data_IF_303452404513
#
_entry.id   IF_303452404513
#
_cell.length_a   1.000
_cell.length_b   1.000
_cell.length_c   1.000
_cell.angle_alpha   90.00
_cell.angle_beta   90.00
_cell.angle_gamma   90.00
#
_symmetry.space_group_name_H-M   'P 1'
#
loop_
_entity.id
_entity.type
_entity.pdbx_description
1 polymer ?
#
# COMPACT_ATOMS: atom_id res chain seq x y z
N UNK A 1 18.36 -10.46 8.16
CA UNK A 1 18.06 -9.54 7.29
C UNK A 1 17.26 -10.54 6.32
N UNK A 2 16.18 -10.44 6.28
CA UNK A 2 15.08 -11.53 5.95
C UNK A 2 13.86 -10.34 5.43
N UNK A 3 14.06 -9.79 4.57
CA UNK A 3 13.21 -8.98 3.73
C UNK A 3 11.79 -9.97 3.37
N UNK A 4 10.78 -9.72 4.63
CA UNK A 4 9.45 -10.55 4.47
C UNK A 4 9.32 -9.95 3.27
N UNK A 5 8.55 -11.10 2.24
CA UNK A 5 7.41 -10.61 1.17
C UNK A 5 6.55 -9.43 1.06
N UNK A 6 5.93 -8.82 2.18
CA UNK A 6 5.19 -7.51 2.10
C UNK A 6 6.11 -6.80 1.80
N UNK A 7 6.36 -5.93 0.63
CA UNK A 7 7.07 -4.67 0.65
C UNK A 7 5.85 -3.69 0.81
N UNK A 8 5.79 -2.01 0.81
CA UNK A 8 4.80 -1.03 0.97
C UNK A 8 4.11 -1.69 0.53
N UNK A 9 2.46 -1.21 -0.15
CA UNK A 9 1.32 -1.09 -0.90
C UNK A 9 1.95 -0.02 -2.21
N UNK A 10 3.06 0.85 -1.61
CA UNK A 10 3.39 1.30 -3.28
C UNK A 10 4.03 0.75 -4.17
N UNK A 11 4.58 -0.30 -3.82
CA UNK A 11 5.22 -1.73 -4.83
C UNK A 11 4.19 -2.49 -5.30
N UNK A 12 3.36 -2.88 -4.55
CA UNK A 12 2.23 -3.50 -4.64
C UNK A 12 1.15 -2.75 -6.24
N UNK A 13 1.01 -1.44 -6.65
CA UNK A 13 0.71 -0.97 -7.19
C UNK A 13 1.64 -1.08 -8.76
N UNK A 14 2.86 -0.44 -8.38
CA UNK A 14 3.63 -1.17 -9.59
C UNK A 14 3.73 -2.23 -10.06
N UNK A 15 3.89 -3.23 -9.36
CA UNK A 15 3.40 -4.79 -9.66
C UNK A 15 2.22 -4.58 -10.42
N UNK A 16 1.48 -4.32 -10.30
CA UNK A 16 0.05 -4.23 -11.11
C UNK A 16 0.20 -3.87 -12.07
N UNK A 17 0.72 -2.16 -12.79
CA UNK A 17 1.60 -1.62 -13.23
C UNK A 17 1.93 -2.30 -14.28
N UNK A 18 3.14 -3.66 -13.82
CA UNK A 18 4.25 -3.89 -14.36
C UNK A 18 3.11 -5.23 -15.30
N UNK A 19 2.65 -5.78 -14.43
CA UNK A 19 2.07 -6.84 -14.83
C UNK A 19 0.77 -7.00 -15.72
N UNK A 20 0.06 -5.74 -15.88
CA UNK A 20 -0.27 -5.24 -16.56
C UNK A 20 0.06 -4.73 -18.23
N UNK A 21 0.91 -4.55 -17.95
CA UNK A 21 2.03 -3.92 -19.66
C UNK A 21 2.11 -5.17 -19.76
N UNK A 22 3.19 -6.53 -19.11
CA UNK A 22 3.47 -7.38 -19.74
C UNK A 22 2.11 -8.09 -20.53
N UNK A 23 1.12 -8.35 -19.36
CA UNK A 23 -0.01 -8.86 -20.27
C UNK A 23 -0.34 -8.19 -21.33
N UNK A 24 -0.68 -6.88 -21.40
CA UNK A 24 -1.05 -6.27 -22.86
C UNK A 24 -0.09 -6.24 -23.89
N UNK A 25 1.06 -6.12 -23.78
CA UNK A 25 2.00 -6.68 -24.17
C UNK A 25 2.03 -8.06 -25.11
N UNK A 26 2.03 -8.88 -24.01
CA UNK A 26 1.56 -10.70 -24.61
C UNK A 26 0.31 -11.06 -25.53
N UNK A 27 -0.36 -10.49 -25.02
CA UNK A 27 -2.15 -10.30 -25.73
C UNK A 27 -1.77 -9.80 -27.12
N UNK A 28 -1.17 -8.31 -26.76
CA UNK A 28 -1.32 -7.85 -28.29
C UNK A 28 -0.28 -8.59 -29.53
N UNK A 29 1.26 -8.94 -29.25
CA UNK A 29 1.89 -10.07 -29.63
C UNK A 29 0.80 -11.15 -30.18
N UNK A 30 0.63 -12.07 -29.20
CA UNK A 30 -0.59 -12.87 -29.50
C UNK A 30 -1.42 -12.83 -30.64
N UNK A 31 -2.28 -11.68 -30.76
CA UNK A 31 -3.24 -11.72 -31.74
C UNK A 31 -2.48 -10.94 -32.79
N UNK A 32 -1.46 -10.24 -33.14
CA UNK A 32 -0.49 -10.20 -34.20
C UNK A 32 -0.19 -11.71 -34.95
N UNK A 33 0.23 -12.53 -34.14
CA UNK A 33 0.60 -13.71 -34.49
C UNK A 33 -0.40 -14.61 -35.27
N UNK A 34 -1.50 -14.13 -35.03
CA UNK A 34 -2.85 -14.67 -34.84
C UNK A 34 -3.89 -14.06 -36.07
N UNK A 35 -3.57 -12.55 -36.56
CA UNK A 35 -4.18 -12.17 -37.30
C UNK A 35 -3.32 -11.37 -38.26
N UNK A 36 -4.08 -11.05 -39.22
CA UNK A 36 -3.45 -10.50 -40.32
C UNK A 36 -3.75 -9.05 -39.93
N UNK A 37 -2.91 -7.75 -40.44
CA UNK A 37 -2.92 -6.43 -40.10
C UNK A 37 -4.28 -5.54 -40.34
N UNK A 38 -5.10 -6.15 -40.02
CA UNK A 38 -6.45 -5.34 -40.88
C UNK A 38 -7.11 -4.33 -40.05
N UNK A 39 -8.38 -3.16 -40.28
CA UNK A 39 -8.73 -2.48 -39.64
C UNK A 39 -8.89 -2.92 -38.07
N UNK A 40 -9.16 -4.24 -37.98
CA UNK A 40 -10.01 -4.43 -36.14
C UNK A 40 -8.40 -5.06 -35.59
N UNK A 41 -7.10 -5.23 -36.16
CA UNK A 41 -6.01 -5.37 -35.83
C UNK A 41 -5.28 -3.85 -35.38
N UNK A 42 -5.75 -2.35 -35.94
CA UNK A 42 -5.67 -1.58 -35.69
C UNK A 42 -6.46 -0.89 -34.19
N UNK A 43 -7.65 -1.27 -33.92
CA UNK A 43 -8.51 -1.55 -33.28
C UNK A 43 -8.37 -1.45 -32.34
N UNK A 44 -7.60 -3.28 -32.33
CA UNK A 44 -7.64 -3.51 -30.46
C UNK A 44 -6.14 -3.19 -30.22
N UNK A 45 -5.11 -2.89 -30.89
CA UNK A 45 -4.06 -2.30 -30.63
C UNK A 45 -3.96 -1.10 -29.90
N UNK A 46 -4.95 0.07 -30.76
CA UNK A 46 -5.18 1.22 -30.08
C UNK A 46 -5.74 0.85 -29.29
N UNK A 47 -6.39 0.40 -28.83
CA UNK A 47 -7.70 -0.06 -27.53
C UNK A 47 -6.25 -0.75 -26.17
N UNK A 48 -5.96 -1.12 -26.45
CA UNK A 48 -4.83 -1.90 -25.82
C UNK A 48 -3.87 -0.81 -25.18
N UNK A 49 -3.84 -0.08 -26.22
CA UNK A 49 -2.72 1.39 -25.86
C UNK A 49 -3.50 2.14 -24.92
N UNK A 50 -4.95 2.58 -25.15
CA UNK A 50 -5.69 3.18 -24.52
C UNK A 50 -5.81 2.65 -23.32
N UNK A 51 -6.18 1.72 -22.79
CA UNK A 51 -5.99 0.86 -21.72
C UNK A 51 -4.78 0.87 -20.79
N UNK A 52 -3.67 1.13 -21.52
CA UNK A 52 -2.38 1.02 -20.38
C UNK A 52 -2.23 2.14 -20.24
N UNK A 53 -2.69 3.43 -21.29
CA UNK A 53 -2.54 5.02 -20.57
C UNK A 53 -3.82 5.38 -19.64
N UNK A 54 -4.86 4.75 -19.83
CA UNK A 54 -5.77 4.79 -18.77
C UNK A 54 -5.97 3.95 -17.41
N UNK A 55 -5.02 3.39 -17.51
CA UNK A 55 -4.70 2.67 -16.31
C UNK A 55 -3.22 3.46 -15.66
N UNK A 56 -2.11 3.80 -16.25
CA UNK A 56 -1.75 4.75 -15.71
C UNK A 56 -1.49 5.76 -15.54
N UNK A 57 -2.74 6.42 -15.97
CA UNK A 57 -3.00 8.19 -14.83
C UNK A 57 -3.83 7.62 -13.60
N UNK A 58 -4.13 6.58 -12.86
CA UNK A 58 -4.58 6.12 -11.74
C UNK A 58 -3.98 7.21 -10.56
N UNK A 59 -2.63 6.89 -10.76
CA UNK A 59 -1.96 7.90 -9.42
C UNK A 59 -1.97 9.63 -9.61
N UNK A 60 -2.53 10.32 -10.96
CA UNK A 60 -3.27 11.73 -10.88
C UNK A 60 -4.53 11.75 -10.67
N UNK A 61 -5.43 10.30 -10.42
CA UNK A 61 -6.63 10.78 -10.11
C UNK A 61 -6.65 10.41 -8.80
N UNK A 62 -5.98 9.86 -8.07
CA UNK A 62 -6.12 9.03 -7.03
C UNK A 62 -6.20 10.26 -6.00
N UNK A 63 -5.73 11.78 -5.68
CA UNK A 63 -6.35 12.62 -4.54
C UNK A 63 -7.21 13.19 -4.65
N UNK A 64 -8.57 12.76 -5.86
CA UNK A 64 -9.52 13.68 -5.73
C UNK A 64 -11.03 12.91 -5.69
N UNK A 65 -11.87 13.15 -4.97
CA UNK A 65 -12.84 12.66 -4.27
C UNK A 65 -13.70 11.66 -5.44
N UNK A 66 -14.11 12.19 -6.15
CA UNK A 66 -15.59 11.71 -7.45
C UNK A 66 -14.43 10.74 -8.63
N UNK A 67 -13.08 11.26 -8.63
CA UNK A 67 -12.47 11.01 -10.11
C UNK A 67 -11.83 9.47 -9.98
N UNK A 68 -11.70 8.97 -9.09
CA UNK A 68 -10.97 7.34 -8.40
C UNK A 68 -12.43 6.58 -9.40
N UNK A 69 -13.59 7.02 -8.56
CA UNK A 69 -14.86 5.92 -9.36
C UNK A 69 -15.00 6.49 -11.22
N UNK A 70 -14.73 7.75 -11.49
CA UNK A 70 -14.97 7.48 -12.84
C UNK A 70 -14.22 6.70 -13.71
N UNK A 71 -12.77 6.85 -13.41
CA UNK A 71 -11.61 6.17 -13.66
C UNK A 71 -11.72 4.56 -13.29
N UNK A 72 -11.74 4.03 -12.79
CA UNK A 72 -12.46 2.77 -12.59
C UNK A 72 -13.72 2.46 -13.74
N UNK A 73 -14.62 2.96 -13.74
CA UNK A 73 -15.76 2.96 -14.39
C UNK A 73 -15.53 3.02 -15.76
N UNK A 74 -14.55 3.96 -16.35
CA UNK A 74 -13.81 4.12 -17.97
C UNK A 74 -12.73 3.14 -18.05
N UNK A 75 -11.79 2.29 -16.92
CA UNK A 75 -10.95 1.12 -17.70
C UNK A 75 -11.55 -0.13 -17.12
N UNK A 76 -12.66 -0.13 -16.54
CA UNK A 76 -13.37 -1.17 -16.97
C UNK A 76 -14.34 -1.41 -17.81
N UNK A 77 -15.18 -0.29 -18.50
CA UNK A 77 -15.72 -0.18 -19.80
C UNK A 77 -14.80 -0.24 -21.03
N UNK A 78 -13.46 0.11 -20.95
CA UNK A 78 -12.69 -0.32 -21.87
C UNK A 78 -11.70 -1.41 -22.74
N UNK A 79 -11.69 -2.28 -20.92
CA UNK A 79 -11.19 -3.70 -20.50
C UNK A 79 -12.69 -4.38 -20.98
N UNK A 80 -13.79 -4.33 -20.98
CA UNK A 80 -15.23 -5.21 -21.45
C UNK A 80 -14.92 -4.72 -22.73
N UNK A 81 -15.08 -3.57 -23.46
CA UNK A 81 -14.88 -3.60 -25.07
C UNK A 81 -13.94 -4.53 -25.57
N UNK A 82 -12.40 -4.05 -24.64
CA UNK A 82 -11.57 -4.72 -25.97
C UNK A 82 -11.84 -6.22 -25.89
N UNK A 83 -11.86 -6.47 -24.39
CA UNK A 83 -12.05 -8.66 -24.38
C UNK A 83 -12.78 -8.93 -24.90
N UNK A 84 -14.50 -7.93 -25.05
CA UNK A 84 -15.33 -8.94 -26.17
C UNK A 84 -15.05 -8.50 -27.78
N UNK A 85 -14.27 -7.94 -27.90
CA UNK A 85 -13.44 -7.65 -29.56
C UNK A 85 -12.49 -8.71 -29.52
N UNK A 86 -11.59 -8.80 -28.58
CA UNK A 86 -10.27 -9.73 -28.41
C UNK A 86 -10.11 -10.46 -27.37
N UNK A 87 -10.80 -11.65 -27.38
CA UNK A 87 -10.83 -12.75 -25.93
C UNK A 87 -9.38 -13.03 -25.29
N UNK A 88 -8.54 -12.72 -25.88
CA UNK A 88 -6.96 -12.93 -25.42
C UNK A 88 -6.78 -11.94 -24.52
N UNK A 89 -7.61 -10.45 -24.35
CA UNK A 89 -7.43 -9.46 -23.24
C UNK A 89 -8.17 -9.99 -22.04
N UNK A 90 -8.61 -11.24 -22.06
CA UNK A 90 -9.46 -11.15 -20.68
C UNK A 90 -8.18 -11.44 -19.28
N UNK A 91 -6.96 -12.27 -19.72
CA UNK A 91 -5.91 -12.19 -18.86
C UNK A 91 -5.44 -10.70 -18.48
N UNK A 92 -5.78 -9.98 -19.21
CA UNK A 92 -6.13 -9.00 -17.71
C UNK A 92 -6.91 -8.43 -16.45
N UNK A 93 -7.41 -9.36 -16.67
CA UNK A 93 -9.03 -8.83 -15.43
C UNK A 93 -8.67 -8.98 -13.92
N UNK A 94 -7.35 -9.83 -13.85
CA UNK A 94 -6.89 -9.67 -12.62
C UNK A 94 -6.17 -8.21 -12.01
N UNK A 95 -5.06 -7.50 -12.59
CA UNK A 95 -4.58 -6.11 -12.54
C UNK A 95 -6.13 -5.11 -12.64
N UNK A 96 -7.04 -5.33 -13.27
CA UNK A 96 -8.27 -4.92 -13.56
C UNK A 96 -9.50 -4.90 -12.12
N UNK A 97 -9.42 -6.19 -11.94
CA UNK A 97 -10.26 -6.58 -10.43
C UNK A 97 -9.47 -5.64 -9.31
N UNK A 98 -8.03 -6.29 -8.86
CA UNK A 98 -7.94 -5.39 -8.15
C UNK A 98 -7.54 -4.07 -8.11
N UNK A 99 -7.38 -3.29 -9.24
CA UNK A 99 -7.89 -1.44 -9.27
C UNK A 99 -9.88 -1.13 -8.81
N UNK A 100 -10.38 -2.26 -9.32
CA UNK A 100 -11.32 -1.81 -8.53
C UNK A 100 -11.97 -2.86 -7.61
N UNK A 101 -11.20 -3.31 -6.90
CA UNK A 101 -11.11 -3.38 -5.02
C UNK A 101 -10.94 -2.63 -4.76
N UNK A 102 -9.39 -1.71 -4.88
CA UNK A 102 -8.45 -0.61 -4.28
C UNK A 102 -9.33 0.30 -4.07
N UNK A 103 -10.62 1.01 -5.30
CA UNK A 103 -11.30 2.14 -5.31
C UNK A 103 -12.54 1.86 -4.93
N UNK A 104 -13.14 0.77 -5.19
CA UNK A 104 -14.81 0.79 -5.01
C UNK A 104 -14.97 0.47 -3.29
N UNK A 105 -16.06 0.72 -2.90
CA UNK A 105 -16.46 -0.12 -1.69
C UNK A 105 -16.98 -1.80 -2.03
N UNK A 106 -16.26 -2.52 -0.79
CA UNK A 106 -16.34 -3.78 -1.15
C UNK A 106 -17.44 -4.56 -1.54
N UNK A 107 -19.19 -4.13 -1.55
CA UNK A 107 -19.88 -4.48 -2.09
C UNK A 107 -19.88 -4.54 -3.42
N UNK A 108 -19.67 -3.17 -3.73
CA UNK A 108 -19.86 -2.71 -4.92
C UNK A 108 -18.76 -3.09 -6.38
N UNK A 109 -17.78 -3.65 -5.39
CA UNK A 109 -16.35 -3.76 -6.19
C UNK A 109 -16.79 -5.71 -6.17
N UNK A 110 -17.64 -6.34 -5.48
CA UNK A 110 -17.33 -7.43 -5.95
C UNK A 110 -18.65 -8.05 -6.65
N UNK A 111 -19.52 -6.95 -6.74
CA UNK A 111 -20.65 -7.20 -8.03
C UNK A 111 -19.91 -6.64 -9.40
N UNK A 112 -18.65 -6.14 -9.27
CA UNK A 112 -18.73 -5.45 -10.44
C UNK A 112 -17.36 -6.49 -10.78
N UNK A 113 -16.51 -7.08 -9.90
CA UNK A 113 -15.94 -8.79 -10.30
C UNK A 113 -16.72 -9.75 -10.79
N UNK A 114 -17.70 -9.71 -9.80
CA UNK A 114 -18.67 -10.94 -10.40
C UNK A 114 -19.21 -10.64 -12.17
N UNK A 115 -19.47 -9.67 -12.52
CA UNK A 115 -19.47 -9.11 -13.74
C UNK A 115 -18.54 -9.16 -14.87
N UNK A 116 -17.11 -8.77 -14.18
CA UNK A 116 -16.19 -9.37 -14.85
C UNK A 116 -15.95 -11.02 -15.54
N UNK A 117 -16.17 -11.32 -14.27
CA UNK A 117 -15.94 -12.62 -14.48
C UNK A 117 -16.86 -13.46 -15.68
N UNK A 118 -18.17 -12.84 -15.49
CA UNK A 118 -19.31 -13.66 -16.25
C UNK A 118 -18.84 -13.26 -17.95
N UNK A 119 -17.95 -11.96 -17.86
CA UNK A 119 -17.72 -11.43 -19.08
C UNK A 119 -16.27 -12.37 -19.52
N UNK A 120 -15.47 -12.44 -18.80
CA UNK A 120 -14.52 -13.37 -19.32
C UNK A 120 -14.96 -14.71 -19.63
N UNK A 121 -16.80 -15.46 -18.82
CA UNK A 121 -16.52 -16.69 -19.56
C UNK A 121 -17.44 -16.41 -20.70
N UNK A 122 -18.19 -15.19 -20.27
CA UNK A 122 -18.64 -15.29 -21.68
C UNK A 122 -18.12 -14.97 -23.13
N UNK A 123 -16.67 -14.28 -22.78
CA UNK A 123 -15.73 -14.39 -24.05
C UNK A 123 -15.03 -15.76 -24.26
N UNK A 124 -15.02 -16.54 -23.64
CA UNK A 124 -13.69 -17.54 -23.78
C UNK A 124 -14.94 -18.73 -23.93
N UNK A 125 -16.80 -18.64 -24.08
CA UNK A 125 -17.45 -19.55 -24.56
C UNK A 125 -17.77 -19.29 -26.04
N UNK A 126 -16.83 -18.15 -26.90
CA UNK A 126 -17.01 -17.97 -28.17
C UNK A 126 -15.93 -18.85 -28.71
N UNK A 127 -14.96 -18.95 -28.44
CA UNK A 127 -13.52 -19.82 -28.66
C UNK A 127 -13.34 -21.49 -28.69
N UNK A 128 -14.36 -21.89 -27.46
CA UNK A 128 -14.61 -23.06 -27.41
C UNK A 128 -15.75 -23.61 -27.55
N UNK A 129 -15.60 -24.73 -28.56
CA UNK A 129 -16.81 -25.36 -29.39
C UNK A 129 -18.23 -26.15 -28.31
N UNK A 130 -17.11 -26.37 -27.63
CA UNK A 130 -17.89 -27.13 -26.51
C UNK A 130 -18.00 -27.00 -24.86
N UNK A 131 -19.52 -27.14 -24.79
CA UNK A 131 -19.79 -26.86 -23.07
C UNK A 131 -18.87 -27.33 -22.30
N UNK A 132 -17.54 -26.46 -21.90
CA UNK A 132 -16.78 -26.97 -20.82
C UNK A 132 -16.61 -26.49 -19.68
N UNK A 133 -16.68 -26.70 -18.57
CA UNK A 133 -17.32 -26.68 -17.09
C UNK A 133 -16.09 -26.01 -17.15
N UNK A 134 -14.59 -25.77 -17.43
CA UNK A 134 -13.57 -25.05 -17.12
C UNK A 134 -13.85 -23.83 -17.13
N UNK A 135 -14.46 -23.06 -18.36
CA UNK A 135 -14.85 -22.22 -18.93
C UNK A 135 -15.14 -21.33 -17.88
N UNK A 136 -16.29 -21.56 -16.65
CA UNK A 136 -16.62 -20.81 -15.38
C UNK A 136 -16.23 -20.92 -14.46
N UNK A 137 -15.58 -22.48 -14.42
CA UNK A 137 -14.43 -22.83 -12.84
C UNK A 137 -13.64 -22.01 -12.83
N UNK A 138 -12.83 -21.48 -13.81
CA UNK A 138 -11.36 -21.02 -13.98
C UNK A 138 -11.77 -19.51 -13.24
N UNK A 139 -12.38 -18.83 -14.00
CA UNK A 139 -12.26 -16.87 -13.96
C UNK A 139 -13.11 -17.19 -12.60
N UNK A 140 -13.88 -17.68 -12.53
CA UNK A 140 -14.89 -18.23 -10.71
C UNK A 140 -13.51 -18.11 -9.92
N UNK A 141 -12.82 -19.09 -10.31
CA UNK A 141 -11.76 -19.43 -9.08
C UNK A 141 -10.23 -18.38 -9.24
N UNK A 142 -10.29 -17.36 -10.06
CA UNK A 142 -9.19 -16.70 -9.90
C UNK A 142 -9.96 -15.42 -9.56
N UNK A 143 -11.22 -15.24 -9.76
CA UNK A 143 -11.84 -14.02 -9.05
C UNK A 143 -12.06 -14.19 -7.12
N UNK A 144 -12.26 -15.32 -6.69
CA UNK A 144 -12.05 -15.61 -5.86
C UNK A 144 -11.14 -16.13 -4.81
N UNK A 145 -10.11 -15.88 -5.10
CA UNK A 145 -8.59 -16.08 -5.01
C UNK A 145 -8.71 -14.63 -5.17
N UNK A 146 -8.46 -14.04 -5.78
CA UNK A 146 -8.17 -12.51 -5.92
C UNK A 146 -9.24 -11.79 -4.71
N UNK A 147 -10.62 -11.77 -4.48
CA UNK A 147 -11.13 -10.95 -3.55
C UNK A 147 -10.45 -11.27 -2.17
N UNK A 148 -10.01 -13.11 -1.97
CA UNK A 148 -9.50 -13.11 -0.97
C UNK A 148 -8.10 -12.92 -0.38
N UNK A 149 -7.15 -12.79 -1.37
CA UNK A 149 -6.22 -12.65 -1.25
C UNK A 149 -6.29 -10.94 -0.30
N UNK A 150 -6.87 -10.18 -1.43
CA UNK A 150 -6.98 -8.63 -1.12
C UNK A 150 -7.67 -8.35 -0.31
N UNK A 151 -8.78 -9.00 0.91
CA UNK A 151 -9.15 -8.88 2.06
C UNK A 151 -7.89 -9.12 3.31
N UNK A 152 -7.26 -10.37 2.60
CA UNK A 152 -6.09 -10.77 3.94
C UNK A 152 -5.02 -9.86 3.66
N UNK A 153 -4.60 -9.42 2.58
CA UNK A 153 -4.03 -8.41 2.42
C UNK A 153 -4.66 -6.98 3.55
N UNK A 154 -5.60 -6.67 2.94
CA UNK A 154 -6.06 -5.51 4.10
C UNK A 154 -6.07 -5.67 5.28
N UNK A 155 -6.49 -6.68 5.58
CA UNK A 155 -6.53 -7.29 7.40
C UNK A 155 -5.14 -7.00 7.74
N UNK A 156 -4.25 -7.65 7.33
CA UNK A 156 -2.65 -7.71 8.01
C UNK A 156 -2.28 -6.12 7.39
N UNK A 157 -2.74 -5.03 6.48
CA UNK A 157 -2.31 -3.95 6.65
C UNK A 157 -2.77 -3.27 7.85
N UNK A 158 -4.19 -3.56 8.50
CA UNK A 158 -4.42 -2.91 9.30
C UNK A 158 -3.73 -2.93 10.41
N UNK A 159 -3.61 -4.48 10.83
CA UNK A 159 -3.24 -4.70 12.20
C UNK A 159 -1.92 -4.39 12.05
N UNK A 160 -0.56 -4.24 11.36
CA UNK A 160 0.23 -3.70 11.22
C UNK A 160 0.52 -2.39 11.58
N UNK A 161 -0.72 -1.81 10.74
CA UNK A 161 -0.54 -0.33 10.99
C UNK A 161 -0.81 0.25 12.59
N UNK A 162 -1.67 -0.43 13.35
CA UNK A 162 -2.43 -0.89 14.58
C UNK A 162 -1.54 -0.84 15.34
N UNK A 163 -0.22 -1.93 15.57
CA UNK A 163 0.61 -1.97 16.23
C UNK A 163 1.42 -0.94 16.27
N UNK A 164 2.41 -0.36 15.03
CA UNK A 164 3.26 0.47 14.66
C UNK A 164 2.73 1.94 15.39
N UNK A 165 1.43 1.93 15.21
CA UNK A 165 0.95 3.59 16.15
C UNK A 165 0.64 3.09 18.21
N UNK A 166 0.48 1.59 18.40
CA UNK A 166 0.78 1.56 19.56
C UNK A 166 2.20 1.51 20.26
N UNK A 167 3.42 0.66 19.13
CA UNK A 167 4.79 1.21 19.50
C UNK A 167 5.08 2.74 19.80
N UNK A 168 4.78 3.31 18.47
CA UNK A 168 5.08 4.67 18.51
C UNK A 168 5.00 5.61 19.90
N UNK A 169 3.65 5.01 20.30
CA UNK A 169 2.64 5.77 21.18
C UNK A 169 3.75 4.99 22.68
N UNK A 170 4.16 4.23 23.01
CA UNK A 170 4.85 3.16 24.41
C UNK A 170 6.19 4.09 24.05
N UNK A 171 6.65 4.16 22.76
CA UNK A 171 8.07 4.95 22.85
C UNK A 171 8.34 6.49 23.46
N UNK A 172 7.08 7.19 22.55
CA UNK A 172 7.12 8.11 23.23
C UNK A 172 6.63 8.60 24.96
N UNK A 173 5.72 7.15 25.39
CA UNK A 173 6.08 7.22 26.55
C UNK A 173 6.96 7.27 27.73
N UNK A 174 7.84 6.13 27.06
CA UNK A 174 9.19 5.45 27.53
C UNK A 174 10.33 6.74 27.33
N UNK A 175 10.39 7.85 26.55
CA UNK A 175 11.11 9.11 26.63
C UNK A 175 10.54 9.79 27.58
N UNK A 176 9.33 10.14 27.58
CA UNK A 176 8.73 11.00 29.01
C UNK A 176 8.66 10.77 30.21
N UNK A 177 9.16 9.14 30.73
CA UNK A 177 9.60 8.87 31.59
C UNK A 177 11.05 8.78 32.12
N UNK A 178 11.72 8.72 30.95
CA UNK A 178 13.31 8.81 31.42
C UNK A 178 13.28 10.33 31.03
N UNK A 179 13.04 10.98 30.48
CA UNK A 179 13.18 12.71 30.76
C UNK A 179 12.46 13.16 32.03
N UNK A 180 11.88 12.55 32.77
CA UNK A 180 11.31 12.84 34.27
C UNK A 180 12.22 12.29 35.15
N UNK A 181 12.65 10.87 35.16
CA UNK A 181 13.29 10.25 35.87
C UNK A 181 14.87 11.10 36.09
N UNK A 182 15.61 11.65 34.43
CA UNK A 182 17.22 12.37 34.20
C UNK A 182 16.69 13.82 35.34
N UNK A 183 15.80 14.58 35.38
CA UNK A 183 15.35 15.54 35.87
C UNK A 183 15.71 15.39 37.25
N UNK A 184 15.12 14.26 37.73
CA UNK A 184 14.93 14.15 39.23
C UNK A 184 16.59 13.79 39.62
N UNK A 185 16.94 12.60 38.98
CA UNK A 185 18.30 12.41 39.45
C UNK A 185 19.28 13.68 39.07
N UNK A 186 18.94 14.82 38.47
CA UNK A 186 19.87 15.74 38.19
C UNK A 186 19.40 16.70 39.25
N UNK A 187 18.26 16.87 39.74
CA UNK A 187 18.21 17.34 40.82
C UNK A 187 18.53 17.29 41.73
N UNK A 188 18.58 15.84 42.00
CA UNK A 188 19.28 15.18 43.55
C UNK A 188 20.41 15.63 43.59
N UNK A 189 21.53 15.27 42.31
CA UNK A 189 22.78 15.61 42.64
C UNK A 189 23.26 17.15 42.71
N UNK A 190 22.35 17.93 42.09
CA UNK A 190 22.63 19.56 42.62
C UNK A 190 22.24 19.64 43.49
N UNK A 191 21.56 19.15 44.31
CA UNK A 191 21.29 19.60 45.83
C UNK A 191 22.44 18.58 46.75
N UNK A 192 23.01 17.80 46.50
CA UNK A 192 24.29 17.55 47.32
C UNK A 192 25.55 18.29 46.53
N UNK A 193 25.22 18.97 45.57
CA UNK A 193 25.94 19.64 45.04
C UNK A 193 26.50 21.29 46.18
N UNK A 194 25.46 21.57 45.78
CA UNK A 194 24.92 22.93 46.33
C UNK A 194 25.35 22.72 48.35
N UNK A 195 24.76 21.61 49.21
CA UNK A 195 24.83 21.37 50.20
C UNK A 195 26.27 21.04 50.44
N UNK A 196 27.50 20.51 49.93
CA UNK A 196 28.59 20.49 49.83
C UNK A 196 29.68 21.82 49.43
N UNK A 197 29.26 22.16 48.82
CA UNK A 197 29.62 23.77 48.91
C UNK A 197 29.29 24.80 49.54
N UNK A 198 28.13 24.51 50.06
CA UNK A 198 27.71 25.41 51.02
C UNK A 198 28.35 24.94 52.65
N UNK A 199 28.43 23.96 52.76
CA UNK A 199 29.61 23.10 53.96
C UNK A 199 30.75 24.07 54.02
N UNK A 200 31.36 23.69 52.88
CA UNK A 200 33.20 24.13 52.59
C UNK A 200 32.95 26.14 52.53
N UNK A 201 31.76 26.24 52.11
CA UNK A 201 32.16 28.01 52.12
C UNK A 201 32.27 28.37 53.55
N UNK A 202 31.08 27.87 54.06
CA UNK A 202 30.69 28.05 55.95
C UNK A 202 32.34 27.74 56.57
N UNK A 203 32.68 26.59 56.49
CA UNK A 203 33.96 25.93 56.74
C UNK A 203 35.26 26.72 56.51
N UNK A 204 35.18 27.65 55.58
CA UNK A 204 36.50 28.43 55.09
C UNK A 204 36.44 30.06 55.81
N UNK A 205 35.10 30.15 55.84
CA UNK A 205 34.98 31.47 56.27
C UNK A 205 35.05 31.56 57.89
N UNK A 206 34.85 30.33 58.81
CA UNK A 206 34.74 29.92 60.14
C UNK A 206 36.49 30.36 60.53
N UNK A 207 37.36 29.24 59.59
CA UNK A 207 38.68 29.09 59.67
C UNK A 207 39.38 30.64 59.41
N UNK A 208 38.68 31.68 58.37
CA UNK A 208 39.35 32.78 58.32
C UNK A 208 39.27 33.79 59.41
N UNK A 209 37.74 33.40 59.77
CA UNK A 209 37.58 34.31 60.70
C UNK A 209 38.31 34.31 62.36
N UNK A 210 38.73 32.63 62.64
CA UNK A 210 39.84 32.05 63.41
C UNK A 210 40.56 32.74 63.54
N UNK A 211 41.68 32.57 62.54
CA UNK A 211 43.14 33.30 61.98
C UNK A 211 42.87 34.59 62.16
N UNK A 212 42.16 35.63 61.96
CA UNK A 212 41.96 36.91 62.22
C UNK A 212 41.65 36.91 63.78
N UNK A 213 40.96 36.22 64.35
CA UNK A 213 41.00 36.44 66.00
C UNK A 213 42.55 35.85 66.76
N UNK A 214 43.66 35.10 65.96
CA UNK A 214 44.71 34.71 66.26
C UNK A 214 45.72 35.97 65.92
N UNK A 215 45.54 36.12 65.08
CA UNK A 215 46.66 37.33 64.42
C UNK A 215 46.56 39.00 65.76
N UNK A 216 45.18 39.25 66.30
CA UNK A 216 44.71 39.82 67.37
C UNK A 216 45.16 40.05 68.77
N UNK A 217 45.72 38.43 69.05
CA UNK A 217 46.54 38.65 70.55
C UNK A 217 48.07 38.86 70.22
#
# INVERSE_FOLDING_TARGET
>A
MQEGILAPVARLDRWLDGVLLVLLVTCSVRYLLRHDLDVTAVLVLGGALVLGAAYSTRRLVADREVWPMVWVGVVVVLWVALTLVAPSFAWTAVPVAFAVLQVLPFPYAVTLVVVMTAVVSAAWSRITDDLDPTVFVGPVGIALVTVLSYRALEREARTRQALIDELTEAQADLVAAQRRSGALAERTRLSREIHDSVGQGLSSITLLLGAAEQDWD
#
